data_IF_215373507868
#
_entry.id   IF_215373507868
#
_cell.length_a   1.000
_cell.length_b   1.000
_cell.length_c   1.000
_cell.angle_alpha   90.00
_cell.angle_beta   90.00
_cell.angle_gamma   90.00
#
_symmetry.space_group_name_H-M   'P 1'
#
loop_
_entity.id
_entity.type
_entity.pdbx_description
1 polymer ?
#
# COMPACT_ATOMS: atom_id res chain seq x y z
N UNK A 1 -23.75 -45.30 -15.47
CA UNK A 1 -22.87 -44.38 -15.52
C UNK A 1 -23.23 -43.37 -16.14
N UNK A 2 -24.01 -42.49 -15.14
CA UNK A 2 -24.90 -41.16 -14.65
C UNK A 2 -24.07 -40.00 -14.57
N UNK A 3 -24.76 -39.36 -15.50
CA UNK A 3 -23.95 -37.53 -15.62
C UNK A 3 -24.41 -37.02 -14.48
N UNK A 4 -23.41 -36.62 -13.46
CA UNK A 4 -23.46 -35.94 -12.43
C UNK A 4 -24.27 -34.23 -12.74
N UNK A 5 -25.27 -34.17 -12.65
CA UNK A 5 -25.86 -32.78 -12.46
C UNK A 5 -24.98 -31.57 -12.04
N UNK A 6 -25.30 -30.13 -12.40
CA UNK A 6 -24.67 -29.50 -12.54
C UNK A 6 -25.31 -28.34 -11.15
N UNK A 7 -24.93 -28.55 -9.80
CA UNK A 7 -24.75 -27.93 -8.81
C UNK A 7 -25.09 -26.30 -8.84
N UNK A 8 -26.23 -25.73 -8.59
CA UNK A 8 -25.86 -24.79 -8.51
C UNK A 8 -24.64 -23.85 -7.72
N UNK A 9 -23.66 -23.02 -8.61
CA UNK A 9 -22.73 -22.16 -7.97
C UNK A 9 -23.30 -21.17 -6.95
N UNK A 10 -23.31 -21.67 -5.77
CA UNK A 10 -23.64 -20.88 -4.23
C UNK A 10 -22.49 -20.05 -3.59
N UNK A 11 -21.42 -19.76 -4.51
CA UNK A 11 -20.33 -18.81 -4.29
C UNK A 11 -20.34 -17.72 -5.00
N UNK A 12 -21.43 -17.46 -5.90
CA UNK A 12 -21.18 -15.93 -6.43
C UNK A 12 -21.99 -15.19 -6.41
N UNK A 13 -23.08 -15.52 -5.31
CA UNK A 13 -24.26 -14.78 -4.73
C UNK A 13 -23.73 -14.57 -3.03
N UNK A 14 -22.32 -13.60 -2.87
CA UNK A 14 -22.17 -12.59 -2.23
C UNK A 14 -22.98 -11.87 -2.37
N UNK A 15 -23.93 -11.18 -1.71
CA UNK A 15 -25.07 -10.39 -1.13
C UNK A 15 -24.21 -9.14 -1.60
N UNK A 16 -24.86 -8.76 -3.16
CA UNK A 16 -24.37 -7.18 -3.07
C UNK A 16 -25.04 -6.45 -2.95
N UNK A 17 -25.46 -6.30 -1.50
CA UNK A 17 -26.56 -5.30 -0.88
C UNK A 17 -25.88 -4.92 0.54
N UNK A 18 -24.95 -4.32 0.69
CA UNK A 18 -24.32 -3.38 1.49
C UNK A 18 -24.08 -2.15 0.88
N UNK A 19 -24.75 -0.60 0.58
CA UNK A 19 -24.40 -0.02 0.05
C UNK A 19 -23.19 0.94 0.46
N UNK A 20 -21.92 0.28 0.54
CA UNK A 20 -21.11 1.13 0.70
C UNK A 20 -20.70 2.71 0.66
N UNK A 21 -21.63 2.91 1.14
CA UNK A 21 -21.45 4.77 1.52
C UNK A 21 -19.87 5.23 2.16
N UNK A 22 -19.10 5.95 2.00
CA UNK A 22 -18.41 6.75 2.49
C UNK A 22 -18.37 8.28 2.27
N UNK A 23 -18.50 8.82 3.37
CA UNK A 23 -18.77 10.68 3.38
C UNK A 23 -17.61 11.00 2.31
N UNK A 24 -17.77 12.11 2.12
CA UNK A 24 -16.73 13.03 1.13
C UNK A 24 -15.71 13.08 2.38
N UNK A 25 -16.03 13.50 3.18
CA UNK A 25 -14.86 13.54 4.48
C UNK A 25 -13.92 12.81 4.71
N UNK A 26 -14.62 10.94 4.78
CA UNK A 26 -13.72 10.05 4.78
C UNK A 26 -13.13 9.87 3.53
N UNK A 27 -13.78 9.87 2.11
CA UNK A 27 -12.93 9.56 1.13
C UNK A 27 -11.53 10.68 0.96
N UNK A 28 -11.70 12.04 1.47
CA UNK A 28 -10.61 12.93 1.71
C UNK A 28 -9.41 12.49 2.93
N UNK A 29 -10.10 11.84 3.82
CA UNK A 29 -8.67 11.47 4.93
C UNK A 29 -8.33 10.36 4.28
N UNK A 30 -9.17 9.23 3.51
CA UNK A 30 -8.31 8.18 2.86
C UNK A 30 -7.05 8.75 1.85
N UNK A 31 -7.62 9.64 0.91
CA UNK A 31 -6.73 10.18 0.01
C UNK A 31 -5.03 10.63 0.78
N UNK A 32 -5.91 11.54 1.47
CA UNK A 32 -4.51 11.98 2.42
C UNK A 32 -3.66 11.59 3.17
N UNK A 33 -4.46 10.36 4.12
CA UNK A 33 -3.78 8.87 4.92
C UNK A 33 -2.71 8.59 4.04
N UNK A 34 -2.91 7.95 2.74
CA UNK A 34 -2.32 6.63 1.95
C UNK A 34 -0.92 7.57 1.20
N UNK A 35 -1.60 9.02 0.76
CA UNK A 35 -0.01 9.72 0.54
C UNK A 35 0.70 10.17 1.50
N UNK A 36 0.14 10.47 2.91
CA UNK A 36 1.35 10.70 3.87
C UNK A 36 1.65 9.20 3.92
N UNK A 37 1.31 8.33 4.58
CA UNK A 37 2.31 6.92 4.50
C UNK A 37 2.86 6.61 3.44
N UNK A 38 2.80 7.06 2.18
CA UNK A 38 3.76 7.00 0.91
C UNK A 38 5.01 7.68 1.33
N UNK A 39 4.73 9.17 1.71
CA UNK A 39 5.50 10.04 1.99
C UNK A 39 6.50 9.89 3.15
N UNK A 40 6.27 9.12 4.20
CA UNK A 40 6.78 9.14 5.55
C UNK A 40 7.99 7.80 4.83
N UNK A 41 7.12 6.54 4.53
CA UNK A 41 7.81 5.57 4.19
C UNK A 41 8.65 5.82 3.46
N UNK A 42 8.52 6.76 1.81
CA UNK A 42 9.80 7.28 0.94
C UNK A 42 11.05 8.14 2.03
N UNK A 43 10.28 9.12 2.66
CA UNK A 43 11.62 9.47 3.27
C UNK A 43 12.48 9.14 4.12
N UNK A 44 11.94 8.02 5.34
CA UNK A 44 12.52 7.01 6.06
C UNK A 44 13.68 6.15 5.10
N UNK A 45 12.81 5.71 3.84
CA UNK A 45 13.93 4.63 3.32
C UNK A 45 14.93 5.28 2.28
N UNK A 46 14.84 6.41 2.23
CA UNK A 46 15.60 7.28 1.90
C UNK A 46 16.56 8.25 2.34
N UNK A 47 16.03 8.34 3.89
CA UNK A 47 17.21 8.64 4.79
C UNK A 47 18.40 7.19 5.14
N UNK A 48 17.60 6.65 5.19
CA UNK A 48 18.36 5.18 5.40
C UNK A 48 19.28 4.94 4.28
N UNK A 49 18.71 5.10 2.96
CA UNK A 49 19.58 5.07 1.74
C UNK A 49 20.58 6.09 1.91
N UNK A 50 20.30 7.41 2.18
CA UNK A 50 21.37 8.49 2.63
C UNK A 50 22.69 8.17 3.59
N UNK A 51 22.00 7.75 4.66
CA UNK A 51 22.94 7.06 5.59
C UNK A 51 24.04 6.35 5.69
N UNK A 52 23.48 5.02 4.62
CA UNK A 52 24.54 4.35 4.76
C UNK A 52 24.96 4.80 2.79
N UNK A 53 24.55 4.89 1.98
CA UNK A 53 25.45 5.66 0.93
C UNK A 53 27.00 6.88 1.47
N UNK A 54 26.70 7.61 2.52
CA UNK A 54 27.56 8.50 3.24
C UNK A 54 28.27 7.55 3.88
N UNK A 55 27.95 6.59 4.81
CA UNK A 55 28.71 6.51 6.19
C UNK A 55 30.33 6.12 5.56
N UNK A 56 30.45 5.24 4.57
CA UNK A 56 32.12 4.57 3.89
C UNK A 56 32.96 5.79 4.82
N UNK A 57 32.15 6.91 4.24
CA UNK A 57 33.01 8.06 4.23
C UNK A 57 33.51 8.72 5.35
N UNK A 58 32.66 8.31 6.59
CA UNK A 58 32.38 8.92 7.78
C UNK A 58 33.54 7.98 8.94
N UNK A 59 33.86 9.13 10.30
CA UNK A 59 34.72 7.93 10.97
C UNK A 59 34.35 7.33 12.27
N UNK A 60 33.07 7.91 11.97
CA UNK A 60 32.06 6.52 12.79
C UNK A 60 32.25 5.17 12.47
N UNK A 61 32.53 5.00 10.99
CA UNK A 61 33.07 3.81 10.44
C UNK A 61 33.69 2.83 10.97
N UNK A 62 35.00 3.76 11.43
CA UNK A 62 36.17 2.85 12.06
C UNK A 62 35.50 2.02 13.11
N UNK A 63 34.68 3.16 13.70
CA UNK A 63 34.75 2.19 15.45
C UNK A 63 33.41 1.09 15.25
N UNK A 64 32.16 1.79 14.42
CA UNK A 64 31.42 0.24 14.00
C UNK A 64 32.02 -0.85 13.59
N UNK A 65 33.24 -0.50 12.58
CA UNK A 65 33.99 -1.93 12.17
C UNK A 65 34.84 -2.65 13.23
N UNK A 66 35.57 -1.65 13.84
CA UNK A 66 36.27 -2.06 15.39
C UNK A 66 35.40 -2.96 16.56
N UNK A 67 34.01 -2.37 16.33
CA UNK A 67 33.49 -2.84 17.53
C UNK A 67 32.36 -4.21 17.10
N UNK A 68 32.60 -4.20 16.35
CA UNK A 68 31.44 -4.83 15.38
C UNK A 68 30.17 -4.90 15.02
N UNK A 69 29.63 -3.34 15.03
CA UNK A 69 28.33 -3.03 15.38
C UNK A 69 27.85 -2.99 14.05
N UNK A 70 26.69 -4.32 13.92
CA UNK A 70 25.94 -3.90 12.67
C UNK A 70 27.04 -4.74 11.35
N UNK A 71 26.87 -4.88 10.36
CA UNK A 71 27.47 -5.57 8.94
C UNK A 71 28.64 -4.24 8.84
N UNK A 72 29.85 -5.24 8.26
CA UNK A 72 30.97 -4.75 7.82
C UNK A 72 30.39 -3.73 6.77
N UNK A 73 31.44 -2.36 6.78
CA UNK A 73 31.00 -1.40 5.69
C UNK A 73 31.42 -1.64 4.36
N UNK A 74 31.61 -3.07 3.86
CA UNK A 74 31.91 -3.34 2.76
C UNK A 74 30.45 -3.70 1.73
N UNK A 75 29.70 -4.31 3.01
CA UNK A 75 28.41 -4.16 2.34
C UNK A 75 27.44 -3.05 2.28
N UNK A 76 27.57 -1.52 2.71
CA UNK A 76 26.72 -0.44 3.43
C UNK A 76 26.52 -0.12 1.80
N UNK A 77 26.51 -0.47 0.84
CA UNK A 77 26.48 0.08 -0.47
C UNK A 77 24.99 -0.92 -1.14
N UNK A 78 25.49 -1.81 -0.83
CA UNK A 78 24.09 -2.93 -1.00
C UNK A 78 23.02 -3.04 0.08
N UNK A 79 23.43 -2.54 1.01
CA UNK A 79 22.04 -2.10 2.13
C UNK A 79 21.30 -1.20 2.10
N UNK A 80 21.96 0.65 1.16
CA UNK A 80 21.77 1.61 0.38
C UNK A 80 20.72 1.17 -0.47
N UNK A 81 21.65 0.42 -1.28
CA UNK A 81 20.82 -0.22 -2.96
C UNK A 81 19.23 -0.76 -2.77
N UNK A 82 18.76 -1.12 -1.48
CA UNK A 82 17.77 -2.24 -1.70
C UNK A 82 17.43 -1.19 -0.72
N UNK A 83 17.55 -0.28 0.34
CA UNK A 83 16.34 1.14 1.05
C UNK A 83 16.16 1.86 -0.35
N UNK A 84 17.22 2.42 -1.26
CA UNK A 84 16.94 3.51 -2.05
C UNK A 84 15.88 2.50 -3.22
N UNK A 85 15.67 1.30 -3.43
CA UNK A 85 14.48 0.74 -4.20
C UNK A 85 13.05 1.21 -3.49
N UNK A 86 13.12 0.92 -2.66
CA UNK A 86 11.91 0.65 -1.96
C UNK A 86 11.55 2.53 -1.79
N UNK A 87 12.58 3.06 -1.19
CA UNK A 87 12.21 4.56 -1.15
C UNK A 87 11.58 5.20 -2.42
N UNK A 88 12.29 4.67 -3.88
CA UNK A 88 11.78 5.31 -4.84
C UNK A 88 10.02 5.10 -5.51
N UNK A 89 9.98 3.15 -4.71
CA UNK A 89 8.40 2.60 -4.88
C UNK A 89 7.47 3.58 -4.55
N UNK A 90 8.10 4.23 -2.43
CA UNK A 90 7.13 4.90 -2.42
C UNK A 90 7.02 6.18 -2.78
N UNK A 91 7.79 6.86 -3.65
CA UNK A 91 7.74 7.97 -4.29
C UNK A 91 7.18 8.21 -5.52
N UNK A 92 7.07 6.92 -6.32
CA UNK A 92 6.80 6.79 -7.44
C UNK A 92 5.16 6.69 -7.07
N UNK A 93 4.84 5.77 -6.33
CA UNK A 93 3.68 5.56 -5.72
C UNK A 93 2.51 7.21 -5.35
N UNK A 94 3.24 7.87 -4.88
CA UNK A 94 3.07 8.84 -3.95
C UNK A 94 2.42 10.38 -5.26
N UNK A 95 3.87 10.13 -6.15
CA UNK A 95 3.65 10.81 -7.39
C UNK A 95 2.52 10.85 -8.35
N UNK A 96 2.69 9.33 -8.52
CA UNK A 96 1.42 9.05 -9.35
C UNK A 96 0.00 9.57 -8.80
N UNK A 97 0.01 9.02 -7.91
CA UNK A 97 -1.23 9.25 -6.68
C UNK A 97 -1.98 10.88 -6.82
N UNK A 98 -1.00 11.53 -6.71
CA UNK A 98 -1.08 13.33 -7.07
C UNK A 98 -1.04 13.89 -8.03
N UNK A 99 -0.46 13.30 -8.78
CA UNK A 99 -0.49 14.15 -10.64
C UNK A 99 -1.65 13.27 -11.78
N UNK A 100 -2.42 12.34 -10.87
CA UNK A 100 -3.47 11.89 -11.11
C UNK A 100 -4.77 12.59 -10.68
N UNK A 101 -4.77 12.83 -9.41
CA UNK A 101 -5.72 13.82 -8.62
C UNK A 101 -5.82 15.03 -9.31
N UNK A 102 -4.72 15.55 -9.79
CA UNK A 102 -4.35 17.03 -10.37
C UNK A 102 -4.67 16.68 -12.06
N UNK A 103 -4.49 15.58 -12.80
CA UNK A 103 -4.87 15.86 -14.08
C UNK A 103 -6.30 15.40 -14.33
N UNK A 104 -7.02 15.00 -13.29
CA UNK A 104 -8.35 14.36 -13.07
C UNK A 104 -9.88 15.45 -12.54
N UNK A 105 -8.76 16.57 -11.85
CA UNK A 105 -9.64 17.38 -10.78
C UNK A 105 -9.84 16.94 -9.86
N UNK A 106 -9.60 15.83 -9.54
CA UNK A 106 -10.44 14.76 -8.50
C UNK A 106 -9.95 13.96 -7.49
N UNK A 107 -9.82 13.72 -6.18
CA UNK A 107 -8.92 12.90 -5.69
C UNK A 107 -9.03 11.50 -6.39
N UNK A 108 -8.30 11.13 -6.69
CA UNK A 108 -8.02 9.53 -7.20
C UNK A 108 -6.81 9.13 -6.77
N UNK A 109 -7.45 7.52 -6.41
CA UNK A 109 -6.67 6.75 -5.85
C UNK A 109 -5.87 5.86 -6.33
N UNK A 110 -6.10 4.71 -7.24
CA UNK A 110 -5.78 3.69 -8.48
C UNK A 110 -6.22 4.16 -9.84
N UNK A 111 -5.66 3.89 -10.59
CA UNK A 111 -5.81 3.54 -12.16
C UNK A 111 -6.94 2.51 -12.39
N UNK A 112 -7.92 2.67 -12.84
CA UNK A 112 -8.75 1.69 -13.35
C UNK A 112 -7.91 1.60 -14.83
N UNK A 113 -7.23 0.52 -15.14
CA UNK A 113 -6.73 -0.23 -16.26
C UNK A 113 -8.39 -0.60 -16.50
N UNK A 114 -8.76 -0.42 -17.70
CA UNK A 114 -9.68 -0.97 -18.68
C UNK A 114 -8.93 -1.79 -19.44
N UNK A 115 -8.87 -3.17 -19.36
CA UNK A 115 -8.57 -3.75 -20.40
C UNK A 115 -8.61 -2.85 -21.73
N UNK A 116 -7.81 -3.08 -22.47
CA UNK A 116 -7.91 -2.51 -24.00
C UNK A 116 -9.17 -3.53 -24.53
N UNK A 117 -10.58 -2.34 -24.93
CA UNK A 117 -11.18 -3.08 -25.14
C UNK A 117 -11.37 -3.63 -26.69
N UNK A 118 -11.05 -4.36 -27.38
CA UNK A 118 -10.99 -4.84 -28.23
C UNK A 118 -11.29 -3.72 -29.16
N UNK A 119 -11.25 -2.44 -29.44
CA UNK A 119 -11.66 -1.49 -30.41
C UNK A 119 -11.41 -2.24 -31.76
N UNK A 120 -12.53 -2.84 -32.39
CA UNK A 120 -12.54 -3.09 -33.51
C UNK A 120 -12.22 -1.81 -34.32
N UNK A 121 -11.69 -1.82 -35.33
CA UNK A 121 -12.23 -0.85 -36.34
C UNK A 121 -12.03 0.86 -36.10
N UNK A 122 -10.78 1.47 -36.13
CA UNK A 122 -10.89 2.86 -35.87
C UNK A 122 -9.62 3.85 -36.35
N UNK A 123 -9.54 3.24 -37.84
CA UNK A 123 -8.19 4.15 -37.98
C UNK A 123 -7.76 5.94 -37.94
N UNK A 124 -6.83 5.86 -36.69
CA UNK A 124 -6.50 7.34 -36.66
C UNK A 124 -5.19 7.27 -36.42
N UNK A 125 -4.55 7.75 -36.88
CA UNK A 125 -3.21 8.48 -37.04
C UNK A 125 -2.83 9.43 -36.04
N UNK A 126 -1.74 9.45 -35.74
CA UNK A 126 -1.13 11.26 -34.95
C UNK A 126 -1.41 10.30 -33.58
N UNK A 127 -0.16 10.88 -32.55
CA UNK A 127 1.19 11.68 -32.75
C UNK A 127 2.12 10.46 -31.69
N UNK A 128 3.21 9.69 -31.78
CA UNK A 128 4.27 8.88 -31.16
C UNK A 128 4.89 10.32 -30.17
N UNK A 129 4.24 10.16 -29.35
CA UNK A 129 5.35 11.00 -28.53
C UNK A 129 6.15 10.53 -27.56
N UNK A 130 7.52 10.12 -28.14
CA UNK A 130 8.71 9.75 -27.69
C UNK A 130 9.01 9.73 -26.46
N UNK A 131 8.20 9.73 -25.03
CA UNK A 131 8.34 10.12 -23.79
C UNK A 131 9.01 8.80 -23.42
N UNK A 132 10.33 9.03 -23.14
CA UNK A 132 11.27 7.90 -22.77
C UNK A 132 10.74 6.71 -21.96
N UNK A 133 10.99 5.96 -22.54
CA UNK A 133 10.96 4.08 -22.28
C UNK A 133 11.04 3.46 -21.10
N UNK A 134 12.53 4.28 -20.38
CA UNK A 134 12.55 3.86 -19.22
C UNK A 134 11.48 3.98 -18.17
N UNK A 135 10.88 5.26 -17.90
CA UNK A 135 9.75 5.39 -17.02
C UNK A 135 8.33 4.53 -17.57
N UNK A 136 8.21 3.92 -18.42
CA UNK A 136 7.43 3.27 -18.83
C UNK A 136 7.83 1.81 -18.42
N UNK A 137 8.72 1.24 -18.49
CA UNK A 137 9.55 0.18 -18.27
C UNK A 137 9.25 -0.17 -17.12
N UNK A 138 9.92 0.36 -15.63
CA UNK A 138 10.19 0.61 -14.19
C UNK A 138 8.53 0.97 -14.18
N UNK A 139 7.47 2.01 -14.65
CA UNK A 139 6.16 1.84 -13.97
C UNK A 139 4.88 0.20 -14.51
N UNK A 140 5.69 -0.65 -15.62
CA UNK A 140 5.71 -1.50 -16.15
C UNK A 140 5.88 -2.65 -14.61
N UNK A 141 6.96 -2.99 -14.89
CA UNK A 141 7.08 -3.71 -13.59
C UNK A 141 6.59 -3.54 -12.58
N UNK A 142 6.15 -2.36 -12.21
CA UNK A 142 5.55 -2.45 -10.64
C UNK A 142 4.11 -2.34 -10.44
N UNK A 143 3.49 -2.62 -11.95
CA UNK A 143 2.04 -2.75 -12.19
C UNK A 143 2.36 -3.90 -12.22
N UNK A 144 3.19 -5.07 -12.71
CA UNK A 144 3.16 -6.44 -12.46
C UNK A 144 3.50 -6.93 -11.42
N UNK A 145 4.37 -6.45 -10.39
CA UNK A 145 4.32 -6.67 -9.00
C UNK A 145 3.13 -6.16 -7.94
N UNK A 146 2.89 -4.88 -8.01
CA UNK A 146 2.19 -4.42 -6.97
C UNK A 146 0.58 -3.88 -7.83
N UNK A 147 0.24 -4.14 -9.00
CA UNK A 147 -1.00 -4.09 -10.32
C UNK A 147 -2.48 -4.82 -9.46
N UNK A 148 -3.07 -3.74 -10.01
CA UNK A 148 -4.62 -4.93 -9.14
C UNK A 148 -4.79 -6.27 -9.65
N UNK A 149 -3.78 -6.80 -10.67
CA UNK A 149 -4.22 -8.51 -11.04
C UNK A 149 -2.45 -8.65 -10.90
N UNK A 150 -1.37 -7.92 -10.32
CA UNK A 150 0.00 -8.51 -9.64
C UNK A 150 -0.09 -9.14 -9.02
N UNK A 151 1.42 -10.10 -8.88
CA UNK A 151 1.50 -11.06 -7.41
C UNK A 151 1.23 -10.48 -6.43
N UNK A 152 1.18 -9.34 -5.90
CA UNK A 152 0.80 -8.82 -4.54
C UNK A 152 -0.71 -7.69 -4.95
N UNK A 153 -1.34 -8.03 -5.98
CA UNK A 153 -2.58 -7.80 -6.26
C UNK A 153 -4.31 -7.96 -4.93
N UNK A 154 -4.88 -7.01 -5.47
CA UNK A 154 -6.16 -7.27 -4.23
C UNK A 154 -6.95 -8.03 -5.00
N UNK A 155 -7.06 -8.28 -6.50
CA UNK A 155 -8.23 -9.36 -7.21
C UNK A 155 -7.93 -10.83 -7.20
N UNK A 156 -6.54 -11.28 -6.93
CA UNK A 156 -6.16 -12.53 -6.80
C UNK A 156 -7.18 -14.46 -6.51
N UNK A 157 -7.57 -15.02 -6.98
CA UNK A 157 -8.45 -15.65 -6.73
C UNK A 157 -7.90 -16.23 -4.98
N UNK A 158 -6.36 -16.18 -4.99
CA UNK A 158 -6.34 -16.65 -3.02
C UNK A 158 -5.65 -15.19 -2.44
N UNK A 159 -6.47 -14.59 -2.58
CA UNK A 159 -6.52 -12.82 -2.01
C UNK A 159 -6.35 -13.35 -0.13
N UNK A 160 -7.10 -14.24 0.59
CA UNK A 160 -7.88 -13.90 1.70
C UNK A 160 -6.26 -15.01 2.22
N UNK A 161 -5.86 -15.79 1.32
CA UNK A 161 -4.79 -17.12 1.62
C UNK A 161 -3.47 -16.16 1.87
N UNK A 162 -3.40 -15.31 0.47
CA UNK A 162 -2.19 -14.75 0.59
C UNK A 162 -2.12 -13.58 1.81
N UNK A 163 -3.27 -12.85 2.61
CA UNK A 163 -3.62 -11.70 3.41
C UNK A 163 -3.05 -12.63 4.60
N UNK A 164 -3.84 -13.88 4.73
CA UNK A 164 -3.07 -14.48 5.67
C UNK A 164 -2.08 -15.03 5.86
N UNK A 165 -1.03 -15.38 5.12
CA UNK A 165 0.25 -15.94 4.99
C UNK A 165 0.93 -15.07 5.38
N UNK A 166 0.77 -13.48 4.85
CA UNK A 166 1.68 -12.40 5.03
C UNK A 166 1.80 -12.02 6.72
N UNK A 167 -0.05 -11.65 7.00
CA UNK A 167 -0.17 -11.54 8.75
C UNK A 167 0.89 -12.63 9.53
N UNK A 168 0.52 -14.06 9.11
CA UNK A 168 1.59 -14.95 9.87
C UNK A 168 2.95 -14.36 9.73
N UNK A 169 3.31 -14.05 8.90
CA UNK A 169 4.98 -14.23 7.85
C UNK A 169 5.36 -12.72 9.70
N UNK A 170 4.47 -11.83 9.30
CA UNK A 170 4.85 -10.26 9.83
C UNK A 170 4.85 -10.46 11.66
N UNK A 171 3.65 -11.43 11.92
CA UNK A 171 3.82 -11.80 13.33
C UNK A 171 4.98 -12.53 14.19
N UNK A 172 5.80 -13.36 12.75
CA UNK A 172 6.60 -14.07 13.24
C UNK A 172 7.98 -13.56 13.23
N UNK A 173 7.62 -12.70 12.21
CA UNK A 173 8.96 -11.72 12.18
C UNK A 173 9.11 -10.75 13.39
N UNK A 174 8.15 -10.26 13.96
CA UNK A 174 8.09 -9.11 14.79
C UNK A 174 7.93 -9.75 16.33
N UNK A 175 7.75 -11.13 16.26
CA UNK A 175 7.82 -12.19 17.63
C UNK A 175 9.56 -12.31 17.51
N UNK A 176 9.66 -12.29 16.74
CA UNK A 176 11.47 -12.84 16.68
C UNK A 176 12.28 -11.75 16.85
N UNK A 177 11.84 -10.30 16.30
CA UNK A 177 12.93 -9.46 16.64
C UNK A 177 12.07 -8.56 18.21
N UNK A 178 11.03 -9.05 18.64
CA UNK A 178 10.62 -8.76 20.33
C UNK A 178 11.49 -9.25 20.99
N UNK A 179 11.48 -11.01 20.54
CA UNK A 179 12.72 -11.15 21.49
C UNK A 179 13.95 -11.50 21.32
N UNK A 180 14.70 -10.62 20.53
CA UNK A 180 15.96 -10.49 20.15
C UNK A 180 15.75 -9.05 20.83
N UNK A 181 15.25 -8.08 21.06
CA UNK A 181 15.25 -6.85 21.72
C UNK A 181 15.05 -7.16 23.27
N UNK A 182 14.45 -8.37 23.51
CA UNK A 182 13.78 -7.97 25.13
C UNK A 182 15.16 -8.69 26.07
N UNK A 183 16.42 -9.62 24.81
CA UNK A 183 17.28 -10.15 25.42
C UNK A 183 18.59 -9.01 25.29
N UNK A 184 18.34 -8.24 24.54
CA UNK A 184 19.95 -7.79 24.32
C UNK A 184 19.56 -6.05 24.54
N UNK A 185 18.31 -5.44 24.87
CA UNK A 185 18.37 -3.73 24.79
C UNK A 185 17.97 -3.76 26.21
N UNK A 186 18.61 -3.14 27.22
CA UNK A 186 18.68 -2.37 28.76
C UNK A 186 17.18 -1.51 28.90
N UNK A 187 16.74 -0.89 27.78
CA UNK A 187 15.78 0.39 28.46
C UNK A 187 14.64 -0.61 28.59
N UNK A 188 13.55 -1.01 29.64
CA UNK A 188 12.79 -1.02 29.97
C UNK A 188 11.84 -0.09 28.68
N UNK A 189 11.71 0.74 28.48
CA UNK A 189 10.29 1.17 27.62
C UNK A 189 10.18 0.90 26.33
N UNK A 190 11.51 0.60 25.60
CA UNK A 190 11.50 -0.20 24.67
C UNK A 190 11.39 -1.60 24.40
N UNK A 191 11.38 -2.37 25.59
CA UNK A 191 11.07 -3.91 26.01
C UNK A 191 9.47 -3.58 25.98
N UNK A 192 8.99 -2.18 27.13
CA UNK A 192 7.92 -2.97 26.45
C UNK A 192 6.52 -2.19 25.85
N UNK A 193 7.28 -1.66 24.53
CA UNK A 193 6.84 -0.97 23.71
C UNK A 193 6.84 -2.50 22.68
N UNK A 194 7.80 -3.22 22.02
CA UNK A 194 7.75 -4.53 21.11
C UNK A 194 6.82 -5.26 22.15
N UNK A 195 6.68 -5.50 23.08
CA UNK A 195 5.63 -6.45 23.78
C UNK A 195 4.11 -5.73 23.71
N UNK A 196 4.05 -4.38 23.70
CA UNK A 196 2.52 -3.92 23.27
C UNK A 196 2.36 -4.09 21.73
N UNK A 197 3.26 -3.32 21.08
CA UNK A 197 3.36 -3.61 19.46
C UNK A 197 2.61 -5.36 19.11
N UNK A 198 3.52 -5.95 19.63
CA UNK A 198 2.87 -7.62 19.47
C UNK A 198 1.62 -7.87 19.79
N UNK A 199 0.96 -7.51 21.09
CA UNK A 199 -0.33 -7.85 21.60
C UNK A 199 -0.99 -7.09 20.65
N UNK A 200 -0.66 -5.76 20.26
CA UNK A 200 -1.73 -4.85 19.40
C UNK A 200 -1.80 -6.03 18.17
N UNK A 201 -0.63 -6.24 17.58
CA UNK A 201 -0.74 -6.88 16.35
C UNK A 201 -1.50 -8.35 16.55
N UNK A 202 -1.34 -9.20 17.17
CA UNK A 202 -2.46 -10.15 17.65
C UNK A 202 -3.88 -9.57 17.61
N UNK A 203 -4.25 -8.66 18.16
CA UNK A 203 -5.77 -8.27 18.72
C UNK A 203 -6.10 -7.82 17.68
N UNK A 204 -5.64 -7.11 16.62
CA UNK A 204 -5.29 -6.09 16.01
C UNK A 204 -6.89 -6.40 14.40
N UNK A 205 -6.60 -7.69 14.39
CA UNK A 205 -7.36 -8.37 13.27
C UNK A 205 -9.06 -8.90 13.99
N UNK A 206 -8.36 -9.86 15.32
CA UNK A 206 -9.71 -9.59 16.27
C UNK A 206 -10.68 -8.04 16.41
N UNK A 207 -10.37 -7.36 16.73
CA UNK A 207 -11.10 -6.40 17.15
C UNK A 207 -11.72 -5.88 16.05
N UNK A 208 -11.25 -5.59 14.75
CA UNK A 208 -11.57 -5.29 13.87
C UNK A 208 -12.63 -5.45 12.83
N UNK A 209 -12.75 -7.24 13.08
CA UNK A 209 -13.40 -8.30 12.42
C UNK A 209 -14.78 -7.84 13.59
N UNK A 210 -14.58 -7.79 14.89
CA UNK A 210 -15.82 -7.33 15.82
C UNK A 210 -16.69 -5.79 15.51
N UNK A 211 -15.93 -5.12 15.08
CA UNK A 211 -16.24 -3.61 15.31
C UNK A 211 -17.26 -3.48 13.71
N UNK A 212 -16.41 -4.12 12.75
CA UNK A 212 -17.31 -3.67 11.38
C UNK A 212 -17.27 -4.92 11.13
N UNK A 213 -17.77 -6.44 11.59
CA UNK A 213 -18.73 -7.31 10.97
C UNK A 213 -19.64 -7.38 10.02
N UNK A 214 -20.13 -6.35 10.13
CA UNK A 214 -21.18 -5.76 8.90
C UNK A 214 -20.62 -5.11 7.79
N UNK A 215 -20.07 -4.69 7.88
CA UNK A 215 -19.48 -3.84 6.41
C UNK A 215 -17.88 -4.73 5.92
N UNK A 216 -18.05 -5.71 5.16
CA UNK A 216 -16.38 -6.46 5.20
C UNK A 216 -15.52 -5.46 4.33
N UNK A 217 -15.71 -4.34 3.74
CA UNK A 217 -14.78 -3.50 2.72
C UNK A 217 -14.26 -2.31 3.64
N UNK A 218 -15.07 -1.93 5.02
CA UNK A 218 -14.52 -1.21 5.96
C UNK A 218 -13.98 -1.85 6.59
N UNK A 219 -13.96 -3.13 7.33
CA UNK A 219 -13.43 -4.25 8.18
C UNK A 219 -12.26 -4.54 7.27
N UNK A 220 -11.95 -4.78 5.93
CA UNK A 220 -10.84 -4.98 5.40
C UNK A 220 -10.22 -4.00 5.06
N UNK A 221 -10.33 -2.49 4.81
CA UNK A 221 -9.58 -1.26 5.01
C UNK A 221 -9.06 -1.07 5.85
N UNK A 222 -9.60 -1.26 6.98
CA UNK A 222 -9.00 -0.90 8.81
C UNK A 222 -8.15 -2.05 8.79
N UNK A 223 -8.18 -3.02 8.73
CA UNK A 223 -7.47 -4.22 9.31
C UNK A 223 -5.89 -4.10 8.31
N UNK A 224 -6.10 -3.97 7.18
CA UNK A 224 -4.78 -3.43 6.33
C UNK A 224 -4.08 -2.37 6.71
N UNK A 225 -5.10 -1.04 7.41
CA UNK A 225 -4.39 0.43 7.70
C UNK A 225 -3.59 -0.36 9.01
N UNK A 226 -4.66 -0.69 10.17
CA UNK A 226 -4.06 -0.93 11.47
C UNK A 226 -2.96 -1.91 11.38
N UNK A 227 -2.63 -2.86 10.21
CA UNK A 227 -1.47 -3.76 9.96
C UNK A 227 -0.19 -2.49 10.05
N UNK A 228 -0.59 -2.19 8.23
CA UNK A 228 0.20 -1.14 7.99
C UNK A 228 1.03 -0.12 9.18
N UNK A 229 -0.29 0.59 9.90
CA UNK A 229 0.35 1.32 10.72
C UNK A 229 1.17 0.57 12.46
N UNK A 230 0.99 -0.80 12.47
CA UNK A 230 1.91 -1.14 13.18
C UNK A 230 3.08 -1.50 12.82
N UNK A 231 3.41 -2.26 11.62
CA UNK A 231 4.67 -2.16 10.98
C UNK A 231 5.33 -1.23 10.41
N UNK A 232 4.72 0.15 10.39
CA UNK A 232 5.34 1.05 10.10
C UNK A 232 6.07 1.63 11.18
N UNK A 233 5.20 2.17 12.65
CA UNK A 233 5.76 1.93 13.87
C UNK A 233 6.88 1.12 14.42
N UNK A 234 6.81 -0.18 14.27
CA UNK A 234 7.89 -1.16 14.61
C UNK A 234 9.14 -0.98 13.75
N UNK A 235 9.07 -0.99 12.54
CA UNK A 235 10.16 -0.95 11.34
C UNK A 235 10.41 0.31 11.23
N UNK A 236 9.54 1.17 11.56
CA UNK A 236 10.26 2.36 11.07
C UNK A 236 10.39 4.06 12.46
N UNK A 237 9.41 3.61 13.02
CA UNK A 237 8.97 4.29 14.17
C UNK A 237 9.91 4.09 15.46
N UNK A 238 10.15 3.15 15.55
CA UNK A 238 11.20 2.68 16.37
C UNK A 238 12.50 3.25 16.44
N UNK A 239 13.03 2.71 15.36
CA UNK A 239 14.50 3.21 14.49
C UNK A 239 14.73 4.97 14.36
N UNK A 240 13.86 5.29 13.86
CA UNK A 240 13.70 6.61 13.59
C UNK A 240 14.23 7.32 15.44
N UNK A 241 13.37 6.99 16.02
CA UNK A 241 13.36 7.68 17.85
C UNK A 241 14.60 7.48 18.18
N UNK A 242 15.03 6.42 17.74
CA UNK A 242 16.76 6.13 18.65
C UNK A 242 17.33 7.14 17.62
N UNK A 243 17.72 6.99 16.24
CA UNK A 243 17.99 8.28 15.53
C UNK A 243 18.17 9.59 15.81
N UNK A 244 17.04 9.96 16.47
CA UNK A 244 16.64 11.16 16.76
C UNK A 244 17.43 11.63 17.90
N UNK A 245 17.35 10.61 18.88
CA UNK A 245 18.31 10.51 20.47
C UNK A 245 19.41 10.41 19.92
N UNK A 246 20.22 9.97 19.21
CA UNK A 246 21.60 10.04 18.86
C UNK A 246 22.66 11.04 18.07
N UNK A 247 21.59 11.76 17.46
CA UNK A 247 21.63 12.59 16.14
C UNK A 247 22.13 14.05 16.56
N UNK A 248 21.69 14.39 17.96
CA UNK A 248 21.74 15.53 18.86
C UNK A 248 23.35 15.38 19.32
N UNK A 249 23.91 13.98 19.52
CA UNK A 249 25.34 13.71 20.13
C UNK A 249 26.32 13.63 19.35
N UNK A 250 25.73 13.56 17.92
CA UNK A 250 26.75 12.95 16.45
C UNK A 250 26.92 14.56 15.87
N UNK A 251 28.25 14.50 15.73
CA UNK A 251 29.22 15.45 15.43
C UNK A 251 29.35 15.72 14.05
N UNK A 252 28.76 16.65 13.29
CA UNK A 252 28.49 16.57 11.68
C UNK A 252 30.03 16.90 11.32
N UNK A 253 30.79 17.59 11.70
CA UNK A 253 32.31 17.95 11.50
C UNK A 253 33.38 17.06 11.71
N UNK A 254 33.49 16.14 12.43
CA UNK A 254 34.05 14.78 12.65
C UNK A 254 33.67 13.49 11.97
N UNK A 255 32.40 14.07 11.78
CA UNK A 255 31.50 12.41 11.50
C UNK A 255 31.73 12.03 12.02
N UNK A 256 31.79 11.68 13.76
CA UNK A 256 31.83 10.92 14.90
C UNK A 256 30.95 11.00 15.48
N UNK A 257 30.32 10.45 16.76
CA UNK A 257 29.87 10.83 18.70
C UNK A 257 31.62 11.11 18.62
N UNK A 258 31.90 12.38 19.39
CA UNK A 258 33.00 12.47 20.75
C UNK A 258 33.52 11.30 20.88
N UNK A 259 34.96 11.44 21.11
CA UNK A 259 35.92 10.34 20.92
C UNK A 259 35.53 9.89 22.74
N UNK A 260 35.38 10.49 23.52
CA UNK A 260 35.14 10.14 25.05
C UNK A 260 34.05 9.14 25.18
N UNK A 261 32.78 9.57 24.34
CA UNK A 261 31.52 8.84 24.55
C UNK A 261 31.90 7.20 23.93
N UNK A 262 32.42 6.55 23.34
CA UNK A 262 33.34 5.56 23.19
C UNK A 262 33.88 4.98 24.15
N UNK A 263 34.24 5.17 25.07
CA UNK A 263 35.22 4.99 26.28
C UNK A 263 34.09 4.83 27.43
N UNK A 264 33.01 5.70 27.64
CA UNK A 264 32.45 5.34 28.81
C UNK A 264 31.38 4.35 28.83
N UNK A 265 31.66 3.55 29.64
CA UNK A 265 30.72 1.93 30.08
C UNK A 265 29.12 1.35 29.34
N UNK A 266 29.23 2.79 30.40
CA UNK A 266 27.54 2.75 30.25
C UNK A 266 26.41 3.61 28.74
N UNK A 267 27.51 4.40 28.07
CA UNK A 267 26.87 4.76 26.67
C UNK A 267 27.16 3.85 26.16
N UNK A 268 28.85 3.22 25.84
CA UNK A 268 28.98 2.40 24.86
C UNK A 268 28.04 0.94 25.03
N UNK A 269 27.81 0.25 25.65
CA UNK A 269 26.84 -0.92 25.97
C UNK A 269 25.26 -0.42 25.82
N UNK A 270 24.63 0.95 25.49
CA UNK A 270 23.50 1.19 25.09
C UNK A 270 23.88 1.79 23.93
N UNK A 271 24.57 2.34 23.03
CA UNK A 271 24.97 2.86 22.15
C UNK A 271 25.18 1.27 21.07
N UNK A 272 25.78 0.10 21.71
CA UNK A 272 26.12 -0.44 20.58
C UNK A 272 24.51 -1.89 20.88
N UNK A 273 23.55 -1.88 21.85
CA UNK A 273 22.67 -2.63 21.82
C UNK A 273 21.53 -1.86 21.30
N UNK A 274 21.47 -0.52 21.20
CA UNK A 274 20.53 0.33 20.15
C UNK A 274 20.92 0.48 18.42
N UNK A 275 22.42 0.69 18.60
CA UNK A 275 22.63 0.64 17.28
C UNK A 275 22.37 -1.01 16.21
N UNK A 276 21.94 -1.97 17.44
CA UNK A 276 21.59 -3.37 16.52
C UNK A 276 19.99 -3.30 16.34
N UNK A 277 19.47 -2.12 16.63
CA UNK A 277 18.34 -1.63 16.01
C UNK A 277 18.26 -0.97 15.08
N UNK A 278 19.15 0.16 14.90
CA UNK A 278 19.07 1.22 14.09
C UNK A 278 19.96 0.76 12.83
N UNK A 279 20.95 -0.46 13.20
CA UNK A 279 21.58 -0.71 11.88
C UNK A 279 21.69 -2.18 11.29
N UNK A 280 21.85 -2.27 10.62
CA UNK A 280 21.67 -3.89 9.38
C UNK A 280 22.24 -4.84 10.48
N UNK A 281 22.20 -5.98 10.89
CA UNK A 281 22.93 -6.72 11.52
C UNK A 281 23.71 -8.05 10.66
N UNK A 282 22.70 -8.42 9.77
CA UNK A 282 23.20 -9.39 8.65
C UNK A 282 22.28 -9.39 7.88
N UNK A 283 22.49 -10.32 6.78
CA UNK A 283 21.70 -10.22 5.50
C UNK A 283 20.50 -10.91 5.58
N UNK A 284 19.67 -11.63 6.94
CA UNK A 284 18.25 -12.02 7.64
C UNK A 284 17.58 -10.98 7.82
N UNK A 285 18.24 -9.90 9.02
CA UNK A 285 17.86 -8.70 9.46
C UNK A 285 17.61 -7.59 8.01
N UNK A 286 18.39 -7.82 7.11
CA UNK A 286 17.65 -6.86 5.80
C UNK A 286 17.38 -7.64 5.59
N UNK A 287 16.38 -8.72 5.21
CA UNK A 287 16.03 -9.50 4.42
C UNK A 287 14.09 -9.17 5.19
N UNK A 288 14.48 -9.45 6.39
CA UNK A 288 13.00 -9.23 7.37
C UNK A 288 12.42 -7.69 6.99
N UNK A 289 13.57 -6.38 7.32
CA UNK A 289 13.52 -5.71 6.92
C UNK A 289 12.60 -5.23 5.81
N UNK A 290 13.46 -5.62 4.76
CA UNK A 290 12.37 -5.74 3.02
C UNK A 290 10.99 -6.19 3.06
N UNK A 291 11.04 -7.78 4.06
CA UNK A 291 9.70 -8.16 3.92
C UNK A 291 8.60 -7.44 4.24
N UNK A 292 9.09 -6.61 5.39
CA UNK A 292 8.09 -5.62 5.96
C UNK A 292 7.68 -4.33 5.11
N UNK A 293 9.09 -3.60 4.86
CA UNK A 293 8.68 -2.80 3.79
C UNK A 293 8.00 -3.00 2.51
N UNK A 294 8.00 -4.36 1.75
CA UNK A 294 7.17 -4.89 0.67
C UNK A 294 5.82 -5.20 0.96
N UNK A 295 5.94 -4.93 2.35
CA UNK A 295 4.30 -5.38 3.19
C UNK A 295 3.71 -4.63 3.04
N UNK A 296 4.28 -3.22 3.92
CA UNK A 296 3.86 -1.83 3.95
C UNK A 296 3.49 -1.43 2.47
N UNK A 297 4.45 -1.15 1.46
CA UNK A 297 3.91 -0.78 0.33
C UNK A 297 2.95 -1.95 -0.30
N UNK A 298 2.69 -3.16 -0.25
CA UNK A 298 1.32 -4.26 -0.54
C UNK A 298 0.21 -3.37 -0.24
N UNK A 299 -0.06 -3.35 1.14
CA UNK A 299 -1.10 -2.65 2.05
C UNK A 299 -1.84 -1.36 1.29
N UNK A 300 -0.92 -0.67 1.16
CA UNK A 300 -0.88 0.97 0.65
C UNK A 300 -1.78 0.19 -0.55
N UNK A 301 -1.24 0.02 -1.18
CA UNK A 301 -1.56 -0.83 -2.84
C UNK A 301 -2.92 -1.18 -2.66
N UNK A 302 -3.05 -2.13 -1.83
CA UNK A 302 -4.37 -2.92 -2.07
C UNK A 302 -5.23 -1.79 -1.61
N UNK A 303 -5.56 -0.76 -0.58
CA UNK A 303 -6.44 0.02 0.07
C UNK A 303 -6.30 1.01 -0.73
N UNK A 304 -5.69 1.27 -1.77
CA UNK A 304 -5.74 2.29 -3.12
C UNK A 304 -6.59 1.67 -4.03
N UNK A 305 -6.54 0.37 -4.46
CA UNK A 305 -7.26 -0.45 -4.98
C UNK A 305 -9.10 -0.58 -4.56
N UNK A 306 -8.55 -0.86 -3.20
CA UNK A 306 -10.28 -0.95 -2.29
C UNK A 306 -10.68 0.54 -2.58
N UNK A 307 -10.22 1.14 -2.01
CA UNK A 307 -10.91 3.13 -2.40
C UNK A 307 -10.98 2.91 -3.80
N UNK A 308 -10.83 2.94 -4.55
CA UNK A 308 -10.82 2.87 -6.16
C UNK A 308 -12.13 2.21 -6.55
N UNK A 309 -12.18 1.01 -6.09
CA UNK A 309 -13.37 -0.04 -6.54
C UNK A 309 -14.42 0.83 -5.92
N UNK A 310 -14.66 1.31 -4.44
CA UNK A 310 -15.64 1.90 -3.83
C UNK A 310 -16.17 2.99 -4.40
N UNK A 311 -15.06 4.33 -4.45
CA UNK A 311 -15.29 5.54 -5.00
C UNK A 311 -15.82 4.74 -6.47
N UNK A 312 -15.76 4.12 -7.76
CA UNK A 312 -16.22 3.79 -8.46
C UNK A 312 -17.61 3.74 -8.85
N UNK A 313 -18.10 2.67 -7.76
CA UNK A 313 -19.45 2.09 -7.74
C UNK A 313 -20.55 3.66 -6.71
N UNK A 314 -19.71 4.32 -6.13
CA UNK A 314 -20.87 5.33 -5.86
C UNK A 314 -20.66 6.48 -7.00
N UNK A 315 -19.80 6.87 -7.73
CA UNK A 315 -20.28 7.66 -8.88
C UNK A 315 -21.06 6.80 -10.34
N UNK A 316 -21.39 5.62 -10.19
CA UNK A 316 -22.00 4.76 -11.24
C UNK A 316 -23.69 4.74 -10.41
N UNK A 317 -23.73 4.82 -9.19
CA UNK A 317 -25.05 4.82 -8.36
C UNK A 317 -25.57 6.33 -8.81
N UNK A 318 -24.93 7.31 -8.46
CA UNK A 318 -25.34 8.96 -8.54
C UNK A 318 -25.92 8.97 -10.24
N UNK A 319 -24.54 8.48 -11.01
CA UNK A 319 -25.27 8.50 -12.49
C UNK A 319 -26.45 7.68 -12.98
N UNK A 320 -26.78 6.78 -12.59
CA UNK A 320 -27.85 5.98 -12.84
C UNK A 320 -28.99 5.96 -12.35
N UNK A 321 -29.08 7.41 -11.28
CA UNK A 321 -30.11 7.95 -10.38
C UNK A 321 -30.25 9.40 -10.32
N UNK A 322 -30.50 9.71 -11.84
CA UNK A 322 -30.82 11.23 -11.63
C UNK A 322 -31.47 11.80 -11.36
N UNK A 323 -31.82 12.42 -9.93
CA UNK A 323 -33.05 13.05 -9.18
C UNK A 323 -33.52 14.22 -10.54
N UNK A 324 -34.12 14.42 -11.21
CA UNK A 324 -34.61 14.73 -12.51
C UNK A 324 -34.45 13.63 -13.73
N UNK A 325 -35.45 12.60 -13.84
CA UNK A 325 -36.41 12.21 -14.52
C UNK A 325 -37.29 13.76 -14.77
N UNK A 326 -36.54 14.20 -15.83
CA UNK A 326 -37.94 15.13 -16.55
C UNK A 326 -38.64 15.16 -17.13
N UNK A 327 -40.15 15.06 -16.09
CA UNK A 327 -41.49 14.43 -16.80
C UNK A 327 -41.40 14.47 -18.44
N UNK A 328 -41.26 13.67 -19.18
CA UNK A 328 -41.37 14.14 -20.23
C UNK A 328 -43.14 14.06 -20.36
N UNK A 329 -43.83 15.21 -20.93
CA UNK A 329 -45.56 15.40 -21.19
C UNK A 329 -45.79 14.02 -21.78
N UNK A 330 -46.55 13.75 -20.95
CA UNK A 330 -47.99 12.83 -21.64
C UNK A 330 -48.29 13.39 -22.53
N UNK A 331 -47.45 13.44 -24.05
CA UNK A 331 -48.50 12.91 -25.35
C UNK A 331 -49.84 12.16 -24.91
N UNK A 332 -50.86 12.55 -25.05
CA UNK A 332 -52.29 11.94 -24.74
C UNK A 332 -52.05 11.50 -26.09
N UNK A 333 -51.82 9.76 -26.14
CA UNK A 333 -51.93 9.24 -27.60
C UNK A 333 -53.96 8.76 -27.45
N UNK A 334 -54.44 10.19 -28.65
CA UNK A 334 -56.09 9.79 -28.51
C UNK A 334 -55.91 8.18 -29.58
N UNK A 335 -57.24 7.09 -28.83
CA UNK A 335 -57.39 5.94 -29.20
C UNK A 335 -58.01 6.43 -30.24
N UNK A 336 -57.89 6.35 -31.44
CA UNK A 336 -58.89 6.80 -32.53
C UNK A 336 -58.04 6.86 -34.23
N UNK A 337 -57.62 5.21 -34.13
CA UNK A 337 -57.87 4.74 -35.76
C UNK A 337 -56.99 3.41 -35.52
N UNK A 338 -57.31 2.62 -35.11
CA UNK A 338 -57.48 1.21 -35.30
C UNK A 338 -58.52 0.89 -35.86
N UNK A 339 -58.72 1.38 -37.19
CA UNK A 339 -59.27 0.52 -38.59
C UNK A 339 -59.18 1.27 -39.80
N UNK A 340 -58.86 0.49 -40.80
CA UNK A 340 -59.20 1.57 -42.09
C UNK A 340 -57.32 1.56 -42.64
N UNK A 341 -56.74 0.91 -42.83
CA UNK A 341 -55.57 0.65 -43.88
C UNK A 341 -54.92 -0.71 -44.17
N UNK A 342 -55.57 -1.76 -44.39
CA UNK A 342 -55.19 -2.84 -44.10
C UNK A 342 -56.34 -3.34 -45.29
N UNK A 343 -57.12 -2.82 -45.98
CA UNK A 343 -58.02 -3.44 -46.41
C UNK A 343 -58.10 -2.56 -48.22
N UNK A 344 -57.39 -2.41 -48.49
CA UNK A 344 -57.23 -1.71 -49.98
C UNK A 344 -55.92 -1.53 -50.26
N UNK A 345 -55.00 -3.05 -50.14
CA UNK A 345 -53.77 -3.46 -51.94
C UNK A 345 -54.53 -4.83 -52.17
N UNK A 346 -55.90 -5.33 -52.35
CA UNK A 346 -56.51 -5.68 -53.27
C UNK A 346 -57.75 -5.24 -54.51
N UNK A 347 -57.45 -5.21 -55.36
CA UNK A 347 -58.36 -4.52 -57.03
C UNK A 347 -58.12 -3.27 -56.90
N UNK A 348 -57.76 -3.60 -58.81
CA UNK A 348 -57.89 -2.84 -59.83
C UNK A 348 -57.12 -1.46 -60.33
N UNK A 349 -56.63 -1.43 -60.73
CA UNK A 349 -57.14 -0.87 -62.41
C UNK A 349 -55.79 -0.78 -63.33
N UNK A 350 -55.59 -1.08 -64.38
CA UNK A 350 -55.84 -1.27 -65.59
C UNK A 350 -54.94 -2.06 -66.57
#
# INVERSE_FOLDING_TARGET
METVSNGPRLSLLVRANEDVHFTPTATRLWWVGLVSLHLVGGLFFGLVFAAYWKMPGLAVTTFLDFYQIGMKSEHFRTIAATHGVIAGLHVLSALTMITRSIRNKKLTFRSNFHSPRHQQGGNRHKTQRKRGDACGVVYRCFAAVFGRRGFFGAEGPSYDLLLLCRETIETTLQTSQGLRMSRNVPRLWLNRSYVALLVLNCWSTALVHHMFRHNKTKMRLVALLSDCLLDLVTSVGIPLLLVISYAQEFDVASGNFNILRWFQDRWLVNAMNEFNIILILSWGDLATRMVFAVSMLSNLNTMEGLMTAVTTKEYQQVSANPRGATIAPFEKQNARTRSRRVLAQIRCQY
#
